data_IF_435324473523
#
_entry.id   IF_435324473523
#
_cell.length_a   1.000
_cell.length_b   1.000
_cell.length_c   1.000
_cell.angle_alpha   90.00
_cell.angle_beta   90.00
_cell.angle_gamma   90.00
#
_symmetry.space_group_name_H-M   'P 1'
#
loop_
_entity.id
_entity.type
_entity.pdbx_description
1 polymer ?
#
# COMPACT_ATOMS: atom_id res chain seq x y z
N UNK A 1 2.11 -21.45 22.42
CA UNK A 1 2.49 -20.32 21.45
C UNK A 1 2.27 -20.56 19.98
N UNK A 2 1.18 -19.49 19.31
CA UNK A 2 1.29 -19.83 18.05
C UNK A 2 2.00 -18.70 17.47
N UNK A 3 2.88 -19.18 16.53
CA UNK A 3 3.63 -18.45 16.20
C UNK A 3 3.12 -18.18 15.01
N UNK A 4 2.21 -17.48 14.00
CA UNK A 4 1.75 -16.76 13.19
C UNK A 4 2.47 -15.25 13.07
N UNK A 5 3.09 -15.26 12.08
CA UNK A 5 3.71 -14.48 11.42
C UNK A 5 2.79 -13.79 10.28
N UNK A 6 2.65 -11.97 10.22
CA UNK A 6 2.24 -11.74 9.09
C UNK A 6 3.17 -10.50 8.80
N UNK A 7 3.73 -10.77 7.57
CA UNK A 7 4.44 -9.58 6.88
C UNK A 7 4.44 -9.10 5.42
N UNK A 8 4.19 -8.31 5.28
CA UNK A 8 4.04 -7.90 3.70
C UNK A 8 4.86 -6.57 3.17
N UNK A 9 5.50 -6.83 1.74
CA UNK A 9 6.45 -6.03 1.01
C UNK A 9 5.58 -5.42 0.19
N UNK A 10 5.44 -4.35 -0.02
CA UNK A 10 4.79 -3.78 -1.36
C UNK A 10 5.79 -2.43 -2.46
N UNK A 11 5.67 -2.89 -3.33
CA UNK A 11 6.40 -1.38 -4.35
C UNK A 11 5.45 -1.23 -5.49
N UNK A 12 5.42 0.10 -5.47
CA UNK A 12 4.51 0.53 -5.98
C UNK A 12 4.64 1.62 -6.75
N UNK A 13 3.73 2.53 -7.40
CA UNK A 13 3.70 4.56 -7.21
C UNK A 13 2.33 4.46 -6.62
N UNK A 14 2.88 5.79 -5.99
CA UNK A 14 1.60 7.19 -5.36
C UNK A 14 0.83 7.16 -6.40
N UNK A 15 -0.70 6.65 -6.28
CA UNK A 15 -1.50 7.75 -7.42
C UNK A 15 -2.12 8.31 -7.12
N UNK A 16 -1.77 9.54 -5.79
CA UNK A 16 -2.27 10.53 -5.66
C UNK A 16 -1.37 11.32 -4.37
N UNK A 17 -1.14 12.61 -3.99
CA UNK A 17 -0.07 12.80 -2.64
C UNK A 17 -1.10 11.91 -1.49
N UNK A 18 0.19 11.90 -0.62
CA UNK A 18 -0.23 11.16 0.99
C UNK A 18 -0.93 12.69 1.37
N UNK A 19 -2.17 11.85 2.11
CA UNK A 19 -2.90 12.47 2.86
C UNK A 19 -2.98 12.16 4.20
N UNK A 20 -2.04 13.86 4.95
CA UNK A 20 -2.07 13.50 6.50
C UNK A 20 -2.96 14.29 6.93
N UNK A 21 -3.30 13.31 8.13
CA UNK A 21 -4.43 13.75 9.63
C UNK A 21 -3.60 14.22 10.48
N UNK A 22 -3.55 15.19 11.38
CA UNK A 22 -3.65 15.12 12.75
C UNK A 22 -4.56 15.21 13.68
N UNK A 23 -4.50 14.64 14.40
CA UNK A 23 -5.43 14.45 15.84
C UNK A 23 -5.75 14.95 17.20
N UNK A 24 -6.64 15.37 17.68
CA UNK A 24 -6.51 16.02 18.61
C UNK A 24 -5.82 15.50 19.91
N UNK A 25 -5.34 14.22 19.97
CA UNK A 25 -5.00 13.65 20.71
C UNK A 25 -3.49 13.61 20.51
N UNK A 26 -3.22 14.53 19.13
CA UNK A 26 -1.35 14.59 19.25
C UNK A 26 -0.74 13.24 17.84
N UNK A 27 -1.74 12.42 18.01
CA UNK A 27 -1.35 11.14 16.80
C UNK A 27 -1.69 11.76 15.39
N UNK A 28 -0.61 11.70 14.37
CA UNK A 28 -0.54 11.46 13.28
C UNK A 28 -0.96 10.72 12.00
N UNK A 29 -1.35 10.37 11.42
CA UNK A 29 -1.73 9.43 10.47
C UNK A 29 -1.88 9.74 9.15
N UNK A 30 -0.88 9.08 7.99
CA UNK A 30 -0.52 9.69 6.48
C UNK A 30 -1.27 8.32 5.61
N UNK A 31 -1.77 8.60 4.98
CA UNK A 31 -2.39 7.68 4.15
C UNK A 31 -2.02 7.49 2.48
N UNK A 32 -1.83 6.60 2.27
CA UNK A 32 -1.31 5.98 0.58
C UNK A 32 -1.87 5.57 0.18
N UNK A 33 -2.35 5.60 -1.06
CA UNK A 33 -2.68 5.38 -2.55
C UNK A 33 -1.36 4.69 -3.20
N UNK A 34 -1.25 3.49 -3.25
CA UNK A 34 -0.09 2.83 -4.06
C UNK A 34 -0.69 1.72 -5.29
N UNK A 35 -0.45 2.29 -6.37
CA UNK A 35 -0.44 1.41 -7.70
C UNK A 35 0.22 0.56 -7.74
N UNK A 36 0.35 -0.66 -7.69
CA UNK A 36 0.98 -2.14 -7.67
C UNK A 36 0.96 -2.39 -8.93
N UNK A 37 1.87 -2.84 -9.87
CA UNK A 37 1.63 -3.26 -11.34
C UNK A 37 2.02 -4.92 -11.16
N UNK A 38 1.34 -5.91 -11.23
CA UNK A 38 1.02 -6.97 -11.78
C UNK A 38 1.39 -7.63 -13.05
N UNK A 39 2.40 -7.99 -13.48
CA UNK A 39 2.47 -8.53 -14.75
C UNK A 39 2.48 -10.27 -15.03
N UNK A 40 1.15 -10.27 -15.85
CA UNK A 40 0.97 -12.40 -15.89
C UNK A 40 0.52 -12.59 -17.23
N UNK A 41 1.01 -13.71 -17.72
CA UNK A 41 0.25 -14.47 -18.91
C UNK A 41 -0.73 -14.69 -18.91
N UNK A 42 -1.52 -14.80 -19.46
CA UNK A 42 -3.24 -15.26 -19.43
C UNK A 42 -2.87 -16.92 -20.10
N UNK A 43 -4.12 -17.06 -20.31
CA UNK A 43 -3.96 -18.96 -21.51
C UNK A 43 -3.43 -18.94 -22.72
N UNK A 44 -3.65 -17.79 -23.15
CA UNK A 44 -3.61 -17.42 -24.68
C UNK A 44 -2.21 -17.28 -25.15
N UNK A 45 -1.22 -17.31 -23.81
CA UNK A 45 0.06 -16.88 -23.87
C UNK A 45 0.20 -15.01 -24.11
N UNK A 46 -0.70 -14.07 -23.95
CA UNK A 46 -0.41 -12.54 -23.49
C UNK A 46 -0.27 -12.41 -22.50
N UNK A 47 0.44 -11.20 -22.63
CA UNK A 47 1.44 -10.66 -21.59
C UNK A 47 0.22 -9.43 -21.09
N UNK A 48 -0.27 -9.57 -19.63
CA UNK A 48 -1.45 -8.63 -19.78
C UNK A 48 -0.68 -8.31 -17.97
N UNK A 49 -0.93 -6.45 -18.25
CA UNK A 49 -0.81 -5.55 -17.01
C UNK A 49 -1.93 -5.54 -16.55
N UNK A 50 -2.30 -5.98 -15.30
CA UNK A 50 -3.32 -5.32 -13.42
C UNK A 50 -2.44 -4.87 -12.66
N UNK A 51 -3.29 -3.38 -12.66
CA UNK A 51 -2.78 -2.50 -11.82
C UNK A 51 -3.73 -2.53 -10.44
N UNK A 52 -3.09 -3.25 -9.60
CA UNK A 52 -3.93 -3.41 -8.14
C UNK A 52 -3.59 -2.04 -6.90
N UNK A 53 -4.74 -1.91 -6.63
CA UNK A 53 -4.67 -0.53 -5.26
C UNK A 53 -4.60 -0.80 -4.13
N UNK A 54 -3.64 -0.50 -3.49
CA UNK A 54 -2.93 -1.13 -2.22
C UNK A 54 -3.30 0.50 -1.23
N UNK A 55 -4.25 0.48 -0.06
CA UNK A 55 -4.58 1.77 1.01
C UNK A 55 -3.72 1.05 1.77
N UNK A 56 -2.45 2.32 1.96
CA UNK A 56 -1.30 2.12 3.64
C UNK A 56 -1.67 2.95 4.52
N UNK A 57 -1.77 2.44 5.70
CA UNK A 57 -1.93 3.80 6.90
C UNK A 57 -0.76 3.79 7.72
N UNK A 58 0.42 4.77 7.39
CA UNK A 58 1.34 5.51 8.26
C UNK A 58 0.71 6.03 9.78
N UNK A 59 1.42 5.46 11.23
CA UNK A 59 1.38 6.10 12.47
C UNK A 59 2.38 6.65 12.75
N UNK A 60 2.31 7.78 13.73
CA UNK A 60 3.12 8.13 14.53
C UNK A 60 4.37 9.00 13.63
N UNK A 61 5.44 8.16 13.93
CA UNK A 61 6.77 9.15 13.09
C UNK A 61 6.90 8.64 11.58
N UNK A 62 6.21 7.38 11.27
CA UNK A 62 6.70 6.98 9.90
C UNK A 62 5.17 8.08 9.49
N UNK A 63 4.11 8.77 9.62
CA UNK A 63 3.71 9.29 9.14
C UNK A 63 4.07 11.38 9.29
N UNK A 64 5.02 11.64 9.86
CA UNK A 64 5.54 12.67 9.90
C UNK A 64 6.86 12.82 8.73
#
# INVERSE_FOLDING_TARGET
MTNLSNSVQLIGNLGADPEVKVFDNGSTLCRLSLAVNEYFKDSNGISQKRTNWMKVAAWGKTAE
#
